data_IF_837892203983
#
_entry.id   IF_837892203983
#
_cell.length_a   1.000
_cell.length_b   1.000
_cell.length_c   1.000
_cell.angle_alpha   90.00
_cell.angle_beta   90.00
_cell.angle_gamma   90.00
#
_symmetry.space_group_name_H-M   'P 1'
#
loop_
_entity.id
_entity.type
_entity.pdbx_description
1 polymer ?
#
# COMPACT_ATOMS: atom_id res chain seq x y z
N UNK A 1 53.22 -26.79 -7.52
CA UNK A 1 52.66 -26.40 -8.61
C UNK A 1 51.77 -25.31 -8.44
N UNK A 2 52.39 -24.19 -8.42
CA UNK A 2 51.20 -22.93 -9.13
C UNK A 2 50.18 -22.11 -8.01
N UNK A 3 50.09 -21.35 -7.58
CA UNK A 3 49.26 -19.87 -7.25
C UNK A 3 49.13 -19.20 -8.88
N UNK A 4 47.63 -18.64 -9.36
CA UNK A 4 47.90 -17.74 -9.41
C UNK A 4 46.47 -16.55 -8.41
N UNK A 5 46.88 -15.74 -8.16
CA UNK A 5 46.47 -14.77 -7.64
C UNK A 5 44.82 -14.18 -9.04
N UNK A 6 43.88 -13.42 -8.44
CA UNK A 6 43.25 -12.56 -8.78
C UNK A 6 42.04 -12.65 -9.83
N UNK A 7 40.73 -12.18 -8.94
CA UNK A 7 39.92 -11.37 -10.35
C UNK A 7 39.27 -10.68 -8.96
N UNK A 8 39.52 -9.23 -8.72
CA UNK A 8 38.84 -7.96 -8.32
C UNK A 8 37.15 -8.64 -8.61
N UNK A 9 36.20 -8.67 -7.86
CA UNK A 9 35.06 -8.23 -7.61
C UNK A 9 35.02 -7.03 -7.32
N UNK A 10 35.31 -5.94 -8.03
CA UNK A 10 35.39 -4.78 -7.62
C UNK A 10 33.58 -4.59 -8.34
N UNK A 11 32.94 -4.94 -8.11
CA UNK A 11 31.58 -4.75 -7.78
C UNK A 11 30.46 -4.29 -7.17
N UNK A 12 30.80 -3.61 -6.06
CA UNK A 12 29.85 -2.12 -5.83
C UNK A 12 28.16 -2.39 -6.22
N UNK A 13 28.07 -3.64 -5.79
CA UNK A 13 26.74 -3.30 -4.59
C UNK A 13 26.97 -3.28 -2.89
N UNK A 14 27.10 -2.06 -3.03
CA UNK A 14 26.73 -1.51 -1.55
C UNK A 14 25.36 -2.88 -0.70
N UNK A 15 26.09 -3.30 0.67
CA UNK A 15 25.03 -3.69 1.89
C UNK A 15 23.59 -2.59 0.70
N UNK A 16 22.68 -2.72 0.20
CA UNK A 16 21.57 -2.71 -0.11
C UNK A 16 21.11 -2.43 0.81
N UNK A 17 20.78 -1.26 1.70
CA UNK A 17 20.84 -1.44 3.43
C UNK A 17 19.00 -1.39 3.16
N UNK A 18 18.25 -3.06 2.95
CA UNK A 18 16.91 -2.98 3.38
C UNK A 18 17.28 -2.34 5.14
N UNK A 19 16.04 -1.28 5.31
CA UNK A 19 14.96 -0.59 5.74
C UNK A 19 14.30 -0.17 5.32
N UNK A 20 14.11 -0.47 3.85
CA UNK A 20 12.65 0.32 2.67
C UNK A 20 10.92 -0.01 3.29
N UNK A 21 11.00 -1.53 4.13
CA UNK A 21 9.55 -1.99 4.89
C UNK A 21 10.03 -1.79 6.43
N UNK A 22 10.35 -0.63 6.64
CA UNK A 22 10.00 -0.16 7.84
C UNK A 22 9.00 0.88 7.69
N UNK A 23 8.01 0.48 7.63
CA UNK A 23 6.81 1.71 7.67
C UNK A 23 5.23 1.41 6.42
N UNK A 24 5.70 0.89 5.85
CA UNK A 24 4.94 0.12 4.58
C UNK A 24 3.58 0.24 5.34
N UNK A 25 2.14 0.80 5.50
CA UNK A 25 1.03 0.61 6.00
C UNK A 25 0.08 0.01 4.88
N UNK A 26 -0.02 -1.03 4.45
CA UNK A 26 -0.86 -2.04 3.95
C UNK A 26 -2.01 -1.47 3.83
N UNK A 27 -2.70 -1.49 2.70
CA UNK A 27 -4.14 -0.97 2.50
C UNK A 27 -4.64 -1.92 2.16
N UNK A 28 -5.79 -2.27 2.56
CA UNK A 28 -6.84 -3.97 2.51
C UNK A 28 -8.20 -2.82 1.67
N UNK A 29 -8.35 -3.25 0.57
CA UNK A 29 -9.45 -2.81 0.50
C UNK A 29 -10.92 -3.94 -0.58
N UNK A 30 -12.07 -3.69 0.02
CA UNK A 30 -12.62 -5.15 -0.27
C UNK A 30 -13.63 -4.29 -0.60
N UNK A 31 -13.94 -5.15 -1.93
CA UNK A 31 -15.03 -4.36 -2.94
C UNK A 31 -16.36 -5.01 -2.91
N UNK A 32 -17.43 -4.32 -2.50
CA UNK A 32 -18.70 -4.62 -2.69
C UNK A 32 -19.60 -3.89 -3.86
N UNK A 33 -20.76 -4.14 -4.06
CA UNK A 33 -21.46 -3.94 -5.14
C UNK A 33 -21.71 -2.41 -5.39
N UNK A 34 -21.46 -1.67 -4.66
CA UNK A 34 -21.70 -0.11 -5.04
C UNK A 34 -20.81 0.99 -3.94
N UNK A 35 -19.69 0.06 -3.09
CA UNK A 35 -18.84 0.48 -1.94
C UNK A 35 -17.20 -0.18 -2.33
N UNK A 36 -16.34 0.52 -1.51
CA UNK A 36 -15.40 -0.32 -1.23
C UNK A 36 -15.35 0.17 0.70
N UNK A 37 -14.65 -0.93 0.87
CA UNK A 37 -14.59 -1.04 2.48
C UNK A 37 -13.16 -0.88 2.56
N UNK A 38 -12.10 -0.28 3.31
CA UNK A 38 -10.94 0.43 3.71
C UNK A 38 -10.32 0.41 5.09
N UNK A 39 -9.15 -0.76 4.75
CA UNK A 39 -8.77 -1.80 6.35
C UNK A 39 -7.46 -0.91 6.26
N UNK A 40 -6.44 -0.38 7.08
CA UNK A 40 -5.36 -0.21 7.45
C UNK A 40 -5.06 0.68 7.90
N UNK A 41 -3.67 1.17 8.38
CA UNK A 41 -3.33 2.40 9.44
C UNK A 41 -3.62 3.65 8.48
N UNK A 42 -3.74 4.69 9.04
CA UNK A 42 -4.02 5.67 8.89
C UNK A 42 -4.91 5.71 7.49
N UNK A 43 -6.17 5.50 7.54
CA UNK A 43 -6.80 5.25 6.23
C UNK A 43 -7.61 6.89 6.10
N UNK A 44 -8.21 7.85 7.21
CA UNK A 44 -8.27 9.20 7.28
C UNK A 44 -7.47 9.91 6.52
N UNK A 45 -6.45 10.24 6.94
CA UNK A 45 -5.18 11.14 6.22
C UNK A 45 -5.10 10.73 4.54
N UNK A 46 -4.93 9.07 4.39
CA UNK A 46 -5.08 8.57 3.26
C UNK A 46 -6.51 9.29 1.97
N UNK A 47 -7.73 9.66 3.02
CA UNK A 47 -8.60 9.58 2.22
C UNK A 47 -8.91 10.84 2.10
N UNK A 48 -8.35 12.03 3.21
CA UNK A 48 -8.24 13.87 3.10
C UNK A 48 -7.23 13.53 1.75
N UNK A 49 -6.16 13.17 1.48
CA UNK A 49 -4.80 13.51 0.68
C UNK A 49 -5.53 13.22 -0.46
N UNK A 50 -6.62 12.03 -0.96
CA UNK A 50 -7.36 11.20 -2.06
C UNK A 50 -8.23 12.37 -2.13
N UNK A 51 -8.45 13.36 -1.71
CA UNK A 51 -9.85 14.26 -1.57
C UNK A 51 -11.08 13.64 -1.60
N UNK A 52 -11.34 12.74 -1.16
CA UNK A 52 -12.71 12.01 -0.79
C UNK A 52 -13.43 12.35 0.26
N UNK A 53 -14.10 13.30 0.38
CA UNK A 53 -15.31 13.68 0.94
C UNK A 53 -16.24 12.93 1.33
N UNK A 54 -16.66 12.05 0.72
CA UNK A 54 -17.64 10.91 0.88
C UNK A 54 -17.08 9.67 1.47
N UNK A 55 -17.38 9.68 2.79
CA UNK A 55 -16.56 8.30 3.44
C UNK A 55 -17.63 8.46 4.84
N UNK A 56 -17.71 7.47 5.41
CA UNK A 56 -18.62 6.85 6.34
C UNK A 56 -17.85 5.34 7.03
N UNK A 57 -18.16 5.73 8.31
CA UNK A 57 -17.26 4.77 9.05
C UNK A 57 -18.07 3.62 9.46
N UNK A 58 -17.88 2.66 9.14
CA UNK A 58 -18.91 1.24 9.63
C UNK A 58 -18.16 0.88 10.80
N UNK A 59 -19.06 0.93 11.79
CA UNK A 59 -18.22 0.31 13.16
C UNK A 59 -18.71 -1.05 13.34
N UNK A 60 -19.80 -1.73 12.47
CA UNK A 60 -19.74 -3.42 12.42
C UNK A 60 -18.71 -3.87 12.10
N UNK A 61 -18.07 -3.23 11.16
CA UNK A 61 -16.85 -3.85 10.11
C UNK A 61 -15.06 -3.49 10.87
N UNK A 62 -15.52 -1.62 11.02
CA UNK A 62 -14.59 -1.14 12.01
C UNK A 62 -13.42 -0.78 10.88
N UNK A 63 -14.27 -0.35 9.72
CA UNK A 63 -13.49 -0.03 8.64
C UNK A 63 -14.22 1.60 8.21
N UNK A 64 -13.42 1.94 7.07
CA UNK A 64 -13.79 3.31 6.75
C UNK A 64 -14.50 2.55 4.89
N UNK A 65 -15.94 3.18 4.83
CA UNK A 65 -16.25 2.68 3.12
C UNK A 65 -16.35 3.56 2.32
N UNK A 66 -16.22 4.06 1.31
CA UNK A 66 -16.25 5.18 0.30
C UNK A 66 -17.33 4.47 -1.04
N UNK A 67 -17.57 5.15 -1.67
CA UNK A 67 -17.99 4.75 -3.15
C UNK A 67 -17.30 4.61 -3.87
N UNK A 68 -17.62 3.56 -4.76
CA UNK A 68 -16.53 2.97 -5.36
C UNK A 68 -16.07 3.44 -6.52
N UNK A 69 -16.98 4.89 -6.94
CA UNK A 69 -16.29 5.44 -8.00
C UNK A 69 -14.90 6.51 -7.75
N UNK A 70 -14.89 6.42 -6.46
CA UNK A 70 -13.29 7.42 -6.40
C UNK A 70 -12.23 6.03 -5.53
N UNK A 71 -12.40 5.21 -5.71
CA UNK A 71 -11.95 3.69 -5.36
C UNK A 71 -10.09 4.09 -6.19
N UNK A 72 -10.10 4.21 -7.73
CA UNK A 72 -8.85 4.30 -8.11
C UNK A 72 -8.24 5.98 -7.76
N UNK A 73 -9.01 6.82 -7.26
CA UNK A 73 -8.07 8.13 -6.44
C UNK A 73 -7.62 7.37 -5.51
N UNK A 74 -8.19 6.90 -4.58
CA UNK A 74 -7.76 5.90 -3.38
C UNK A 74 -6.24 5.04 -3.49
N UNK A 75 -6.45 4.27 -4.40
CA UNK A 75 -5.25 3.53 -4.88
C UNK A 75 -4.27 4.19 -5.34
N UNK A 76 -4.09 5.27 -6.25
CA UNK A 76 -3.18 6.22 -6.59
C UNK A 76 -2.53 6.66 -5.37
N UNK A 77 -3.65 7.57 -4.67
CA UNK A 77 -3.07 8.17 -3.41
C UNK A 77 -2.31 7.06 -2.37
N UNK A 78 -2.65 5.66 -2.55
CA UNK A 78 -1.91 5.27 -1.71
C UNK A 78 -0.65 4.30 -2.42
N UNK A 79 -0.72 3.71 -3.45
CA UNK A 79 0.98 3.67 -4.27
C UNK A 79 1.54 4.43 -4.68
N UNK A 80 1.10 5.98 -4.95
CA UNK A 80 2.13 6.82 -5.72
C UNK A 80 2.37 7.36 -4.83
N UNK A 81 1.74 8.12 -3.82
CA UNK A 81 2.50 9.30 -2.36
C UNK A 81 2.52 8.85 -1.50
N UNK A 82 1.66 7.76 -1.23
CA UNK A 82 2.38 7.04 0.24
C UNK A 82 3.12 5.76 0.37
N UNK A 83 3.22 5.17 -0.98
CA UNK A 83 4.17 4.10 -1.24
C UNK A 83 3.81 2.65 -0.56
N UNK A 84 2.55 2.53 -0.51
CA UNK A 84 1.34 1.51 0.67
C UNK A 84 1.75 0.14 -0.58
N UNK A 85 1.45 -0.73 0.03
CA UNK A 85 1.35 -2.38 -0.71
C UNK A 85 -0.10 -2.09 -0.72
N UNK A 86 -1.02 -2.06 -1.69
CA UNK A 86 -2.75 -2.23 -1.69
C UNK A 86 -2.91 -3.65 -2.09
N UNK A 87 -3.77 -4.14 -0.88
CA UNK A 87 -4.68 -5.34 -1.32
C UNK A 87 -6.11 -5.59 -1.76
N UNK A 88 -6.71 -5.63 -3.04
CA UNK A 88 -8.09 -5.63 -3.30
C UNK A 88 -8.53 -6.93 -3.07
N UNK A 89 -9.55 -7.18 -2.73
CA UNK A 89 -10.60 -8.37 -2.71
C UNK A 89 -11.80 -8.16 -3.20
N UNK A 90 -12.78 -8.99 -3.48
CA UNK A 90 -13.59 -8.73 -4.32
C UNK A 90 -14.50 -9.62 -2.46
N UNK A 91 -15.73 -8.78 -1.71
CA UNK A 91 -16.47 -9.23 -0.64
C UNK A 91 -16.99 -10.27 -1.82
N UNK A 92 -17.03 -11.55 -0.53
CA UNK A 92 -18.16 -12.69 -0.64
C UNK A 92 -19.25 -12.13 -0.07
N UNK A 93 -20.24 -11.95 -1.13
CA UNK A 93 -21.50 -12.00 -0.61
C UNK A 93 -22.23 -13.24 -0.82
#
# INVERSE_FOLDING_TARGET
MMSPPTRTNLAERLPDRRPRDAGCPTLRIELDRHTARLRGRRVLPLLDEAGVTTRMYDRGHGCWTVPLTVISDVIGAAEFRQGRSVTVVEAAS
#
